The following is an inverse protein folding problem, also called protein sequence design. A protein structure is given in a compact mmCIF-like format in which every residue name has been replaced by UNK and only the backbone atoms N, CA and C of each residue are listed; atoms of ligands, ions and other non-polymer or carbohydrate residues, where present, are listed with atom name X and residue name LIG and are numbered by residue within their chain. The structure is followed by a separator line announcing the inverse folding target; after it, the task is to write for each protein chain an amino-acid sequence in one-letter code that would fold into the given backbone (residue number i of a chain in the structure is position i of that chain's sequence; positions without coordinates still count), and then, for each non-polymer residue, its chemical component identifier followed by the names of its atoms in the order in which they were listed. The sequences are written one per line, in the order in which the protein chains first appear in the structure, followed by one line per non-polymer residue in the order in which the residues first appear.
data_IF_406180572221
#
_entry.id   IF_406180572221
#
_cell.length_a   1.000
_cell.length_b   1.000
_cell.length_c   1.000
_cell.angle_alpha   90.00
_cell.angle_beta   90.00
_cell.angle_gamma   90.00
#
_symmetry.space_group_name_H-M   'P 1'
#
loop_
_entity.id
_entity.type
_entity.pdbx_description
1 polymer ?
#
# COMPACT_ATOMS: atom_id res chain seq x y z
N UNK A 1 54.67 -34.19 -22.45
CA UNK A 1 54.96 -34.10 -21.10
C UNK A 1 53.58 -34.24 -20.25
N UNK A 2 53.61 -35.48 -19.47
CA UNK A 2 52.68 -35.42 -18.75
C UNK A 2 53.20 -35.12 -17.09
N UNK A 3 52.26 -34.15 -16.37
CA UNK A 3 52.55 -34.06 -15.24
C UNK A 3 51.45 -34.72 -14.54
N UNK A 4 51.87 -35.62 -13.98
CA UNK A 4 51.05 -36.28 -12.41
C UNK A 4 51.39 -35.50 -11.46
N UNK A 5 49.86 -34.74 -10.64
CA UNK A 5 49.95 -34.72 -9.55
C UNK A 5 49.26 -35.37 -8.44
N UNK A 6 49.67 -35.53 -7.77
CA UNK A 6 49.34 -36.61 -6.36
C UNK A 6 48.16 -36.17 -5.71
N UNK A 7 47.10 -37.05 -5.07
CA UNK A 7 45.65 -36.72 -4.38
C UNK A 7 46.58 -37.06 -3.10
N UNK A 8 46.80 -35.89 -2.31
CA UNK A 8 47.08 -36.10 -0.53
C UNK A 8 45.21 -35.88 -0.29
N UNK A 9 45.10 -37.26 0.06
CA UNK A 9 43.52 -37.55 1.18
C UNK A 9 43.95 -36.76 2.33
N UNK A 10 43.00 -35.71 2.64
CA UNK A 10 42.99 -35.28 3.98
C UNK A 10 41.53 -36.11 4.58
N UNK A 11 41.84 -36.51 5.82
CA UNK A 11 41.19 -36.56 6.25
C UNK A 11 40.13 -36.15 7.42
N UNK A 12 38.93 -35.94 7.49
CA UNK A 12 37.57 -35.41 8.51
C UNK A 12 37.69 -35.90 9.47
N UNK A 13 37.78 -34.93 10.44
CA UNK A 13 37.71 -35.41 12.34
C UNK A 13 36.16 -34.44 12.25
N UNK A 14 35.51 -35.35 12.08
CA UNK A 14 34.34 -35.05 12.87
C UNK A 14 34.31 -34.62 14.45
N UNK A 15 34.60 -33.57 14.85
CA UNK A 15 34.31 -33.08 16.37
C UNK A 15 32.60 -32.63 16.51
N UNK A 16 32.02 -34.01 16.78
CA UNK A 16 30.48 -33.38 17.29
C UNK A 16 30.56 -32.53 18.79
N UNK A 17 30.42 -31.21 19.00
CA UNK A 17 29.82 -30.64 19.77
C UNK A 17 28.62 -29.54 19.91
N UNK A 18 27.39 -30.13 20.64
CA UNK A 18 26.55 -29.89 21.08
C UNK A 18 26.11 -28.10 21.14
N UNK A 19 24.91 -28.06 20.73
CA UNK A 19 24.08 -26.87 21.49
C UNK A 19 24.26 -25.79 21.21
N UNK A 20 23.34 -25.17 20.48
CA UNK A 20 23.31 -23.82 20.00
C UNK A 20 22.22 -23.49 19.43
N UNK A 21 20.71 -23.43 19.40
CA UNK A 21 19.78 -22.88 18.66
C UNK A 21 19.85 -21.48 18.28
N UNK A 22 20.10 -20.68 17.32
CA UNK A 22 20.29 -19.73 16.77
C UNK A 22 18.93 -19.51 16.35
N UNK A 23 18.18 -19.05 17.24
CA UNK A 23 16.41 -18.41 16.97
C UNK A 23 16.85 -17.97 15.07
N UNK A 24 16.10 -18.84 14.43
CA UNK A 24 15.85 -18.10 13.09
C UNK A 24 14.97 -16.67 13.37
N UNK A 25 15.64 -15.87 13.19
CA UNK A 25 14.98 -14.04 13.34
C UNK A 25 13.80 -14.22 11.99
N UNK A 26 13.08 -15.11 12.43
CA UNK A 26 11.04 -14.95 12.14
C UNK A 26 11.13 -13.46 11.86
N UNK A 27 11.53 -12.90 10.66
CA UNK A 27 11.03 -11.44 10.72
C UNK A 27 9.39 -11.71 10.09
N UNK A 28 8.80 -11.91 11.23
CA UNK A 28 7.20 -11.95 11.39
C UNK A 28 7.17 -10.12 10.92
N UNK A 29 7.22 -9.52 9.91
CA UNK A 29 6.08 -8.58 9.82
C UNK A 29 5.13 -7.99 10.56
N UNK A 30 5.30 -7.32 11.93
CA UNK A 30 4.58 -7.23 12.51
C UNK A 30 3.45 -5.98 11.93
N UNK A 31 2.63 -7.31 11.07
CA UNK A 31 1.27 -5.95 11.23
C UNK A 31 1.16 -5.43 12.73
N UNK A 32 0.62 -4.41 12.94
CA UNK A 32 0.05 -3.47 14.03
C UNK A 32 -1.04 -4.19 14.36
N UNK A 33 -1.35 -4.81 15.32
CA UNK A 33 -2.20 -5.77 15.75
C UNK A 33 -3.44 -4.22 16.46
N UNK A 34 -2.95 -2.91 16.32
CA UNK A 34 -3.25 -2.18 16.32
C UNK A 34 -4.47 -1.65 15.54
N UNK A 35 -4.60 -2.29 14.04
CA UNK A 35 -5.34 -1.57 13.00
C UNK A 35 -6.65 -2.64 13.63
N UNK A 36 -6.93 -3.59 14.09
CA UNK A 36 -8.26 -4.71 14.19
C UNK A 36 -9.54 -3.93 15.30
N UNK A 37 -8.91 -3.07 16.06
CA UNK A 37 -10.03 -2.56 17.02
C UNK A 37 -10.34 -1.33 16.39
N UNK A 38 -9.74 -0.63 15.55
CA UNK A 38 -10.39 0.74 14.94
C UNK A 38 -11.64 0.66 14.03
N UNK A 39 -11.81 -0.61 13.20
CA UNK A 39 -12.82 -0.81 12.58
C UNK A 39 -14.80 -0.39 13.00
N UNK A 40 -14.69 -0.08 14.08
CA UNK A 40 -15.98 -0.36 14.99
C UNK A 40 -16.48 1.14 14.92
N UNK A 41 -15.38 1.89 14.55
CA UNK A 41 -16.23 3.52 14.48
C UNK A 41 -15.73 4.75 13.22
N UNK A 42 -15.57 3.80 12.11
CA UNK A 42 -15.25 5.04 10.91
C UNK A 42 -16.27 5.98 10.70
N UNK A 43 -15.37 6.75 11.09
CA UNK A 43 -16.06 8.05 10.57
C UNK A 43 -15.77 8.79 9.51
N UNK A 44 -16.76 9.14 8.62
CA UNK A 44 -16.51 10.45 7.53
C UNK A 44 -16.00 12.12 8.08
N UNK A 45 -15.97 12.42 9.23
CA UNK A 45 -16.24 13.61 9.72
C UNK A 45 -14.86 13.62 9.30
N UNK A 46 -14.17 15.23 8.94
CA UNK A 46 -12.80 15.53 8.83
C UNK A 46 -12.31 15.59 9.74
N UNK A 47 -12.83 16.01 11.14
CA UNK A 47 -12.05 16.10 11.99
C UNK A 47 -11.71 14.62 12.82
N UNK A 48 -12.22 13.84 12.52
CA UNK A 48 -11.65 12.50 13.06
C UNK A 48 -9.77 12.01 12.13
N UNK A 49 -9.92 12.57 11.13
CA UNK A 49 -8.72 12.54 10.20
C UNK A 49 -7.39 12.67 11.16
N UNK A 50 -6.76 11.43 11.57
CA UNK A 50 -5.40 11.41 12.14
C UNK A 50 -4.55 11.77 11.83
N UNK A 51 -2.82 11.95 12.14
CA UNK A 51 -1.87 11.84 11.28
C UNK A 51 -1.17 10.44 10.37
N UNK A 52 -1.72 9.35 11.62
CA UNK A 52 -1.85 8.06 11.35
C UNK A 52 -2.27 7.40 10.44
N UNK A 53 -3.36 7.90 10.29
CA UNK A 53 -4.42 7.56 8.84
C UNK A 53 -4.18 8.38 7.80
N UNK A 54 -3.54 9.49 8.02
CA UNK A 54 -2.63 9.63 6.58
C UNK A 54 -1.33 9.25 6.04
N UNK A 55 -0.80 8.59 7.06
CA UNK A 55 0.62 8.31 6.77
C UNK A 55 0.65 6.55 6.14
N UNK A 56 -0.69 5.94 6.84
CA UNK A 56 -1.20 4.90 6.10
C UNK A 56 -1.69 5.22 4.37
N UNK A 57 -2.54 6.36 4.43
CA UNK A 57 -2.66 5.89 3.31
C UNK A 57 -2.06 7.14 2.10
N UNK A 58 -0.99 7.60 2.67
CA UNK A 58 0.29 8.20 1.92
C UNK A 58 0.50 6.95 1.14
N UNK A 59 0.90 5.75 2.26
CA UNK A 59 1.70 4.38 1.81
C UNK A 59 0.58 3.69 1.25
N UNK A 60 -0.20 3.38 1.02
CA UNK A 60 -1.30 3.01 0.50
C UNK A 60 -1.11 3.68 -1.05
N UNK A 61 -1.10 4.89 -1.35
CA UNK A 61 -1.50 5.58 -2.39
C UNK A 61 -0.61 5.32 -3.62
N UNK A 62 0.75 5.13 -2.68
CA UNK A 62 2.15 4.63 -3.16
C UNK A 62 2.68 3.82 -3.67
N UNK A 63 1.81 3.15 -3.34
CA UNK A 63 1.89 1.62 -3.13
C UNK A 63 3.22 1.15 -2.63
N UNK A 64 3.35 1.33 -1.44
CA UNK A 64 4.67 1.04 -0.49
C UNK A 64 4.28 -0.13 0.59
N UNK A 65 3.18 -0.37 0.84
CA UNK A 65 2.74 -1.24 1.54
C UNK A 65 1.07 -1.86 0.42
N UNK A 66 0.92 -3.06 0.18
CA UNK A 66 -0.35 -3.62 -0.69
C UNK A 66 0.49 -3.47 -2.05
N UNK A 67 -0.62 -3.89 -2.80
CA UNK A 67 -0.28 -4.07 -4.61
C UNK A 67 -0.85 -3.14 -4.89
N UNK A 68 -1.13 -2.04 -4.40
CA UNK A 68 -2.62 -1.26 -4.90
C UNK A 68 -1.14 0.40 -5.45
N UNK A 69 -1.38 1.31 -6.35
CA UNK A 69 -0.71 1.98 -6.53
C UNK A 69 -1.09 2.89 -7.47
N UNK A 70 -2.34 3.97 -6.50
CA UNK A 70 -2.53 5.26 -7.18
C UNK A 70 -1.91 6.16 -7.80
N UNK A 71 -0.71 6.30 -7.77
CA UNK A 71 -0.19 7.04 -8.07
C UNK A 71 0.35 6.53 -9.76
N UNK A 72 0.01 5.98 -10.06
CA UNK A 72 0.50 4.88 -11.26
C UNK A 72 -0.32 5.71 -12.66
N UNK A 73 -1.50 6.24 -12.11
CA UNK A 73 -2.38 6.65 -12.73
C UNK A 73 -2.70 8.02 -12.06
N UNK A 74 -2.78 8.36 -11.15
CA UNK A 74 -2.80 10.01 -10.87
C UNK A 74 -2.27 11.04 -10.74
N UNK A 75 -0.68 10.07 -10.44
CA UNK A 75 0.64 10.67 -10.45
C UNK A 75 1.13 10.89 -8.88
N UNK A 76 3.02 10.87 -8.73
CA UNK A 76 2.82 10.94 -7.05
C UNK A 76 2.40 11.79 -6.30
N UNK A 77 1.85 12.81 -6.93
CA UNK A 77 1.98 13.92 -6.10
C UNK A 77 -0.07 14.10 -6.06
N UNK A 78 -0.63 13.45 -7.16
CA UNK A 78 -2.21 13.54 -7.06
C UNK A 78 -2.47 14.28 -8.37
N UNK A 79 -1.78 15.02 -8.62
CA UNK A 79 -1.70 16.19 -9.09
C UNK A 79 -1.54 16.07 -10.93
N UNK A 80 -1.50 14.66 -11.44
CA UNK A 80 -1.07 14.34 -12.90
C UNK A 80 -3.03 14.27 -13.52
N UNK A 81 -3.18 14.64 -14.65
CA UNK A 81 -4.32 14.71 -15.31
C UNK A 81 -4.35 13.95 -16.74
N UNK A 82 -3.37 13.00 -16.94
CA UNK A 82 -3.51 12.53 -18.26
C UNK A 82 -3.74 11.54 -18.81
N UNK A 83 -4.17 10.40 -17.57
CA UNK A 83 -4.85 8.76 -17.48
C UNK A 83 -6.02 9.11 -16.56
N UNK A 84 -5.69 9.83 -15.33
CA UNK A 84 -6.54 9.79 -14.71
C UNK A 84 -6.80 11.58 -14.31
N UNK A 85 -8.17 11.62 -13.51
CA UNK A 85 -8.21 12.96 -12.79
C UNK A 85 -7.06 13.43 -11.91
N UNK A 86 -6.78 14.94 -11.95
CA UNK A 86 -6.30 15.28 -10.75
C UNK A 86 -7.23 15.36 -9.82
N UNK A 87 -6.28 15.17 -8.46
CA UNK A 87 -6.86 14.95 -7.08
C UNK A 87 -6.93 16.38 -6.17
N UNK A 88 -6.14 17.29 -6.72
CA UNK A 88 -5.97 18.41 -6.15
C UNK A 88 -5.99 19.91 -6.34
N UNK A 89 -7.06 19.48 -7.64
CA UNK A 89 -7.79 20.74 -7.99
C UNK A 89 -9.06 20.75 -7.37
N UNK A 90 -9.26 19.93 -6.67
CA UNK A 90 -11.16 20.09 -6.34
C UNK A 90 -12.22 20.15 -7.28
N UNK A 91 -12.02 19.41 -8.11
CA UNK A 91 -12.41 19.06 -9.29
C UNK A 91 -13.25 17.55 -9.19
N UNK A 92 -14.59 17.49 -8.79
CA UNK A 92 -14.63 16.11 -8.55
C UNK A 92 -15.25 15.37 -9.68
N UNK A 93 -15.10 14.36 -10.57
CA UNK A 93 -15.47 13.73 -11.87
C UNK A 93 -16.25 12.34 -11.38
N UNK A 94 -16.18 12.01 -10.16
CA UNK A 94 -17.12 11.04 -10.23
C UNK A 94 -17.13 10.96 -8.68
N UNK A 95 -17.45 11.98 -8.08
CA UNK A 95 -17.68 12.41 -6.28
C UNK A 95 -18.33 13.46 -6.32
N UNK A 96 -18.33 13.51 -4.92
CA UNK A 96 -19.14 15.27 -4.78
C UNK A 96 -18.07 15.84 -3.75
N UNK A 97 -16.94 15.21 -3.81
CA UNK A 97 -15.50 15.89 -3.31
C UNK A 97 -15.44 15.39 -1.57
N UNK A 98 -16.99 14.99 -1.31
CA UNK A 98 -17.02 14.96 0.37
C UNK A 98 -15.67 13.44 0.88
N UNK A 99 -15.03 13.41 2.01
CA UNK A 99 -14.91 12.07 2.49
C UNK A 99 -15.52 10.63 2.37
N UNK A 100 -16.99 10.81 2.46
CA UNK A 100 -17.70 9.88 1.79
C UNK A 100 -17.77 9.28 0.48
N UNK A 101 -17.86 10.43 -0.07
CA UNK A 101 -17.89 10.58 -1.61
C UNK A 101 -17.23 10.11 -2.72
N UNK A 102 -15.90 10.59 -2.40
CA UNK A 102 -14.35 9.70 -2.43
C UNK A 102 -14.21 8.68 -2.24
N UNK A 103 -14.74 7.78 -0.82
CA UNK A 103 -14.51 6.77 -0.07
C UNK A 103 -15.61 5.80 -1.18
N UNK A 104 -16.65 6.15 -1.38
CA UNK A 104 -17.59 5.42 -2.02
C UNK A 104 -17.59 5.16 -3.43
N UNK A 105 -16.64 6.14 -3.97
CA UNK A 105 -15.94 6.12 -5.55
C UNK A 105 -14.97 5.07 -5.70
N UNK A 106 -13.55 5.09 -4.35
CA UNK A 106 -12.59 4.07 -4.39
C UNK A 106 -12.96 2.87 -3.76
N UNK A 107 -13.98 2.36 -3.33
CA UNK A 107 -14.75 0.85 -2.94
C UNK A 107 -15.22 0.36 -4.50
N UNK A 108 -15.93 1.83 -5.16
CA UNK A 108 -16.98 1.15 -6.27
C UNK A 108 -15.76 0.93 -8.07
N UNK A 109 -14.94 1.69 -7.67
CA UNK A 109 -14.25 2.42 -8.56
C UNK A 109 -15.19 2.60 -9.33
N UNK A 110 -14.27 3.06 -11.04
CA UNK A 110 -14.75 3.71 -11.99
C UNK A 110 -14.50 3.03 -13.34
N UNK A 111 -16.25 2.31 -13.87
CA UNK A 111 -16.14 1.75 -15.00
C UNK A 111 -16.37 2.27 -16.26
N UNK A 112 -17.04 3.75 -15.91
CA UNK A 112 -17.30 4.20 -17.12
C UNK A 112 -16.80 5.47 -16.75
N UNK A 113 -15.65 5.99 -17.49
CA UNK A 113 -15.26 7.66 -17.20
C UNK A 113 -15.55 8.65 -17.87
N UNK A 114 -15.67 9.75 -17.23
CA UNK A 114 -16.26 10.92 -18.01
C UNK A 114 -15.23 10.94 -19.09
N UNK A 115 -13.86 11.90 -18.70
CA UNK A 115 -13.08 12.98 -19.25
C UNK A 115 -11.90 11.31 -19.79
N UNK A 116 -11.89 10.78 -18.79
CA UNK A 116 -10.75 10.06 -19.07
C UNK A 116 -10.46 8.62 -20.02
N UNK A 117 -9.79 8.13 -20.42
CA UNK A 117 -9.59 6.93 -21.10
C UNK A 117 -9.73 5.64 -20.49
N UNK A 118 -9.08 6.07 -19.55
CA UNK A 118 -8.66 4.68 -18.02
C UNK A 118 -9.95 4.37 -17.43
N UNK A 119 -10.00 3.62 -17.19
CA UNK A 119 -11.39 2.70 -16.29
C UNK A 119 -10.32 3.16 -14.81
N UNK A 120 -11.13 3.48 -13.25
CA UNK A 120 -10.40 2.99 -12.10
C UNK A 120 -11.01 1.61 -12.01
N UNK A 121 -10.43 0.57 -11.26
CA UNK A 121 -10.47 -0.66 -10.74
C UNK A 121 -10.84 -0.65 -9.69
N UNK A 122 -12.16 -1.61 -8.26
CA UNK A 122 -12.27 -0.94 -7.24
C UNK A 122 -11.33 -1.62 -6.58
N UNK A 123 -11.01 -0.39 -5.56
CA UNK A 123 -10.04 -0.40 -4.31
C UNK A 123 -8.73 -0.36 -5.32
N UNK A 124 -8.21 0.54 -6.09
CA UNK A 124 -7.11 1.02 -7.69
C UNK A 124 -6.35 -0.66 -7.77
N UNK A 125 -7.89 -1.58 -7.78
CA UNK A 125 -6.89 -3.14 -8.48
C UNK A 125 -6.78 -3.96 -7.31
N UNK A 126 -6.50 -3.91 -6.24
CA UNK A 126 -6.29 -4.61 -4.95
C UNK A 126 -7.50 -4.26 -3.84
N UNK A 127 -8.19 -5.68 -3.34
CA UNK A 127 -8.86 -5.33 -2.49
C UNK A 127 -7.97 -4.98 -0.81
N UNK A 128 -8.69 -3.87 -0.36
CA UNK A 128 -8.28 -3.40 0.28
C UNK A 128 -9.19 -3.63 2.20
N UNK A 129 -9.13 -3.53 3.12
CA UNK A 129 -9.61 -3.74 4.15
C UNK A 129 -10.73 -2.37 4.53
N UNK A 130 -11.14 -2.46 5.25
CA UNK A 130 -12.12 -0.83 5.19
C UNK A 130 -11.06 0.10 5.97
N UNK A 131 -10.20 -0.08 7.23
CA UNK A 131 -9.42 0.56 7.54
C UNK A 131 -8.49 1.03 6.25
N UNK A 132 -8.09 0.13 5.47
CA UNK A 132 -7.27 1.23 4.51
C UNK A 132 -7.85 1.70 3.53
N UNK A 133 -8.73 1.56 3.08
CA UNK A 133 -9.84 2.30 2.25
C UNK A 133 -9.99 3.33 2.69
N UNK A 134 -10.38 3.42 4.28
CA UNK A 134 -10.69 4.84 4.88
C UNK A 134 -9.27 5.72 4.67
N UNK A 135 -8.74 4.88 5.48
CA UNK A 135 -6.46 5.96 5.28
C UNK A 135 -6.62 6.46 3.77
N UNK A 136 -6.59 5.69 2.88
CA UNK A 136 -5.86 6.15 1.47
C UNK A 136 -7.30 7.04 0.82
N UNK A 137 -8.36 7.04 1.57
CA UNK A 137 -9.39 8.33 0.85
C UNK A 137 -9.34 9.55 1.96
N UNK A 138 -9.21 9.25 3.12
CA UNK A 138 -8.93 10.33 3.93
C UNK A 138 -7.45 10.92 3.50
N UNK A 139 -6.26 10.40 2.67
CA UNK A 139 -5.48 11.17 2.03
C UNK A 139 -5.63 11.77 0.89
N UNK A 140 -6.33 11.51 0.26
CA UNK A 140 -6.99 11.65 -1.62
C UNK A 140 -8.17 12.92 -0.52
N UNK A 141 -8.84 12.77 0.07
CA UNK A 141 -9.51 14.14 0.86
C UNK A 141 -8.22 15.15 0.89
N UNK A 142 -7.30 14.92 1.34
CA UNK A 142 -6.52 16.04 2.29
C UNK A 142 -5.67 16.48 0.88
N UNK A 143 -5.44 15.93 -0.66
CA UNK A 143 -4.77 16.30 -1.29
C UNK A 143 -5.96 17.77 -1.92
N UNK A 144 -7.17 17.47 -2.15
CA UNK A 144 -8.27 18.08 -2.56
C UNK A 144 -8.67 19.39 -2.25
N UNK A 145 -8.33 19.01 -0.38
CA UNK A 145 -8.75 20.51 0.15
C UNK A 145 -7.62 20.67 1.29
N UNK A 146 -6.59 21.71 0.21
CA UNK A 146 -5.82 21.94 1.31
C UNK A 146 -5.80 23.50 1.37
#
# INVERSE_FOLDING_TARGET
MRHLIPVAALALVVTACGGGGEPAAENAAAEPAAAATAASNLSFDPATITPQMLALGDSLFHGLIGATSCQACHGPDGAQATVAPNLTDGEWLHSDGSWEGIYNTVKAGVSTPKQFTSMMPPDGGVPMTETQRHAVTAYVYKLGHK
#
